data_IF_659196274330
#
_entry.id   IF_659196274330
#
_cell.length_a   1.000
_cell.length_b   1.000
_cell.length_c   1.000
_cell.angle_alpha   90.00
_cell.angle_beta   90.00
_cell.angle_gamma   90.00
#
_symmetry.space_group_name_H-M   'P 1'
#
loop_
_entity.id
_entity.type
_entity.pdbx_description
1 polymer ?
#
# COMPACT_ATOMS: atom_id res chain seq x y z
N UNK A 1 58.18 15.98 28.81
CA UNK A 1 57.14 15.88 27.58
C UNK A 1 56.00 15.66 28.00
N UNK A 2 54.49 16.76 27.82
CA UNK A 2 53.50 16.84 28.20
C UNK A 2 52.32 15.67 27.27
N UNK A 3 51.62 14.62 27.63
CA UNK A 3 50.97 13.85 26.63
C UNK A 3 49.39 14.59 27.05
N UNK A 4 48.89 15.27 25.34
CA UNK A 4 47.77 16.08 25.24
C UNK A 4 46.64 14.98 25.32
N UNK A 5 45.94 14.33 26.33
CA UNK A 5 45.04 13.62 25.83
C UNK A 5 43.75 14.19 25.21
N UNK A 6 43.36 13.89 23.77
CA UNK A 6 42.13 14.72 23.07
C UNK A 6 40.85 14.01 23.75
N UNK A 7 40.33 14.59 24.14
CA UNK A 7 38.78 13.35 24.05
C UNK A 7 38.04 14.23 23.25
N UNK A 8 37.51 13.08 22.30
CA UNK A 8 36.31 13.21 21.11
C UNK A 8 35.05 12.80 22.08
N UNK A 9 34.12 13.76 22.11
CA UNK A 9 33.24 13.95 23.04
C UNK A 9 31.96 13.93 21.71
N UNK A 10 31.49 12.44 21.30
CA UNK A 10 30.80 11.58 20.08
C UNK A 10 29.50 12.34 21.39
N UNK A 11 28.93 13.57 19.96
CA UNK A 11 27.86 13.63 20.52
C UNK A 11 26.84 13.06 19.63
N UNK A 12 26.36 12.12 20.06
CA UNK A 12 25.48 11.11 19.75
C UNK A 12 23.99 11.87 20.25
N UNK A 13 23.57 13.19 18.68
CA UNK A 13 22.22 13.56 18.25
C UNK A 13 20.95 12.11 18.64
N UNK A 14 20.70 12.25 18.91
CA UNK A 14 19.45 11.49 19.25
C UNK A 14 18.31 12.03 18.39
N UNK A 15 18.00 12.20 17.19
CA UNK A 15 17.09 12.37 16.39
C UNK A 15 15.59 12.10 16.62
N UNK A 16 15.33 11.99 17.23
CA UNK A 16 13.45 12.19 18.80
C UNK A 16 13.19 12.48 16.75
N UNK A 17 12.36 11.28 16.78
CA UNK A 17 10.97 11.07 15.42
C UNK A 17 10.35 12.35 16.32
N UNK A 18 9.63 13.05 15.45
CA UNK A 18 8.74 13.82 15.85
C UNK A 18 7.03 12.87 15.35
N UNK A 19 6.55 13.14 17.02
CA UNK A 19 4.96 12.49 17.14
C UNK A 19 4.50 13.38 16.76
N UNK A 20 4.07 12.80 14.90
CA UNK A 20 2.76 13.74 15.14
C UNK A 20 1.27 13.11 14.77
N UNK A 21 0.86 14.08 15.43
CA UNK A 21 -0.60 13.31 15.60
C UNK A 21 -1.37 13.97 14.24
N UNK A 22 -2.01 13.01 13.78
CA UNK A 22 -2.85 13.23 12.14
C UNK A 22 -3.86 12.56 13.00
N UNK A 23 -5.15 13.67 12.61
CA UNK A 23 -6.78 13.01 13.30
C UNK A 23 -7.35 13.06 11.32
N UNK A 24 -8.20 11.79 11.75
CA UNK A 24 -8.82 11.45 11.13
C UNK A 24 -10.76 11.55 11.67
N UNK A 25 -11.33 11.97 9.94
CA UNK A 25 -13.00 12.08 9.92
C UNK A 25 -13.24 11.14 8.81
N UNK A 26 -14.69 10.43 9.96
CA UNK A 26 -15.22 9.61 9.04
C UNK A 26 -16.08 10.24 8.10
N UNK A 27 -15.63 10.15 6.53
CA UNK A 27 -16.47 10.42 5.35
C UNK A 27 -17.82 9.83 4.96
N UNK A 28 -17.46 8.30 4.94
CA UNK A 28 -19.25 7.90 4.44
C UNK A 28 -18.81 5.77 4.75
N UNK A 29 -19.61 4.99 4.35
CA UNK A 29 -19.86 3.85 4.30
C UNK A 29 -19.81 2.88 2.96
N UNK A 30 -18.96 2.23 3.21
CA UNK A 30 -18.76 1.23 1.74
C UNK A 30 -20.18 0.51 1.93
N UNK A 31 -21.56 1.39 1.95
CA UNK A 31 -22.63 0.39 2.25
C UNK A 31 -22.91 -1.16 1.34
N UNK A 32 -22.52 -0.84 -0.15
CA UNK A 32 -22.81 -1.88 -0.88
C UNK A 32 -21.80 -2.91 -0.80
N UNK A 33 -20.91 -2.82 -0.37
CA UNK A 33 -19.91 -4.06 0.16
C UNK A 33 -20.57 -4.26 1.27
N UNK A 34 -20.97 -4.06 2.37
CA UNK A 34 -21.41 -4.44 3.87
C UNK A 34 -22.91 -5.02 3.47
N UNK A 35 -23.70 -4.18 2.55
CA UNK A 35 -25.03 -5.44 2.42
C UNK A 35 -24.58 -6.93 1.52
N UNK A 36 -23.87 -6.71 0.67
CA UNK A 36 -23.31 -7.71 -0.10
C UNK A 36 -21.98 -8.68 1.15
N UNK A 37 -21.88 -8.23 2.34
CA UNK A 37 -20.98 -9.03 2.97
C UNK A 37 -19.85 -9.61 2.87
N UNK A 38 -19.29 -8.75 1.75
CA UNK A 38 -17.86 -8.91 1.33
C UNK A 38 -17.21 -8.46 2.04
N UNK A 39 -15.82 -9.13 2.33
CA UNK A 39 -14.64 -9.12 3.61
C UNK A 39 -13.82 -8.17 2.69
N UNK A 40 -13.91 -6.83 3.32
CA UNK A 40 -13.08 -5.49 2.57
C UNK A 40 -11.90 -5.49 3.42
N UNK A 41 -10.48 -5.21 1.64
CA UNK A 41 -9.33 -5.66 2.23
C UNK A 41 -8.76 -4.31 1.51
N UNK A 42 -7.91 -4.52 1.09
CA UNK A 42 -7.16 -2.96 -0.30
C UNK A 42 -7.57 -1.95 -0.57
N UNK A 43 -7.22 -0.85 -0.77
CA UNK A 43 -8.12 0.22 -1.70
C UNK A 43 -7.25 0.77 -2.35
N UNK A 44 -7.46 1.71 -2.99
CA UNK A 44 -6.89 2.83 -4.07
C UNK A 44 -7.52 4.15 -4.48
N UNK A 45 -7.42 4.75 -4.75
CA UNK A 45 -8.16 5.94 -5.17
C UNK A 45 -7.75 6.95 -6.58
N UNK A 46 -8.62 6.98 -7.41
CA UNK A 46 -8.33 7.72 -9.01
C UNK A 46 -9.06 8.81 -9.29
N UNK A 47 -9.28 9.75 -9.79
CA UNK A 47 -10.43 10.40 -10.64
C UNK A 47 -11.14 10.95 -9.49
N UNK A 48 -11.38 10.80 -8.39
CA UNK A 48 -12.03 10.92 -7.14
C UNK A 48 -13.23 9.66 -7.24
N UNK A 49 -12.58 8.76 -7.33
CA UNK A 49 -13.23 7.21 -7.03
C UNK A 49 -12.31 6.32 -6.38
N UNK A 50 -12.92 5.76 -5.34
CA UNK A 50 -12.49 4.45 -4.51
C UNK A 50 -12.50 3.13 -4.94
N UNK A 51 -11.35 2.62 -5.75
CA UNK A 51 -11.82 1.16 -6.02
C UNK A 51 -11.26 0.55 -4.37
N UNK A 52 -12.74 -0.26 -3.95
CA UNK A 52 -12.50 -1.18 -2.91
C UNK A 52 -12.09 -2.61 -3.62
N UNK A 53 -11.05 -3.64 -3.19
CA UNK A 53 -10.82 -4.47 -3.21
C UNK A 53 -11.64 -5.49 -2.03
N UNK A 54 -12.32 -6.87 -2.54
CA UNK A 54 -12.34 -7.84 -0.98
C UNK A 54 -11.63 -8.98 -1.56
N UNK A 55 -11.47 -9.81 -0.15
CA UNK A 55 -11.02 -10.84 -0.16
C UNK A 55 -11.57 -12.45 -0.81
N UNK A 56 -11.10 -13.25 -1.56
CA UNK A 56 -11.77 -13.84 -3.40
C UNK A 56 -12.02 -13.67 -3.87
N UNK A 57 -12.30 -14.05 -5.10
CA UNK A 57 -13.30 -14.39 -6.28
C UNK A 57 -14.08 -12.67 -6.34
N UNK A 58 -14.16 -12.31 -5.95
CA UNK A 58 -15.12 -10.41 -5.16
C UNK A 58 -14.57 -9.77 -5.97
N UNK A 59 -15.87 -8.66 -6.73
CA UNK A 59 -15.55 -7.86 -7.68
C UNK A 59 -14.74 -6.70 -6.90
N UNK A 60 -14.00 -5.61 -7.71
CA UNK A 60 -13.34 -4.52 -7.01
C UNK A 60 -14.81 -3.72 -7.08
N UNK A 61 -15.11 -2.91 -5.98
CA UNK A 61 -16.38 -1.87 -5.93
C UNK A 61 -15.98 -0.36 -6.05
N UNK A 62 -16.70 0.05 -6.55
CA UNK A 62 -16.39 1.55 -7.32
C UNK A 62 -17.21 2.36 -6.09
N UNK A 63 -16.66 3.38 -5.51
CA UNK A 63 -17.52 4.37 -4.89
C UNK A 63 -17.36 6.11 -5.40
N UNK A 64 -18.03 6.53 -5.31
CA UNK A 64 -17.45 8.27 -5.57
C UNK A 64 -17.45 8.79 -4.12
N UNK A 65 -16.21 9.58 -4.14
CA UNK A 65 -15.46 9.89 -3.06
C UNK A 65 -16.02 11.32 -2.59
N UNK A 66 -16.94 11.93 -3.44
CA UNK A 66 -17.23 13.14 -2.71
C UNK A 66 -18.67 12.55 -1.91
N UNK A 67 -19.47 11.68 -1.99
CA UNK A 67 -20.61 11.37 -1.01
C UNK A 67 -20.39 9.98 -0.72
N UNK A 68 -19.61 8.95 -1.25
CA UNK A 68 -20.09 7.45 -0.77
C UNK A 68 -21.10 6.57 -1.67
N UNK A 69 -21.28 7.42 -2.78
CA UNK A 69 -22.74 6.49 -3.72
C UNK A 69 -21.88 5.51 -4.55
N UNK A 70 -22.08 4.04 -4.45
CA UNK A 70 -22.07 3.00 -4.67
C UNK A 70 -22.12 3.61 -6.54
N UNK A 71 -21.02 2.96 -7.40
CA UNK A 71 -20.89 3.39 -8.76
C UNK A 71 -21.64 2.00 -9.52
N UNK A 72 -20.41 0.78 -9.60
CA UNK A 72 -20.42 0.01 -9.93
C UNK A 72 -19.51 -1.02 -9.56
N UNK A 73 -19.48 -2.51 -9.54
CA UNK A 73 -18.51 -3.63 -9.39
C UNK A 73 -18.16 -3.73 -10.91
N UNK A 74 -16.76 -3.98 -10.69
CA UNK A 74 -16.34 -4.40 -11.59
C UNK A 74 -15.83 -5.82 -12.04
N UNK A 75 -16.00 -6.53 -12.55
CA UNK A 75 -15.94 -8.18 -12.47
C UNK A 75 -14.53 -8.57 -12.79
N UNK A 76 -13.48 -8.81 -11.97
CA UNK A 76 -11.87 -9.06 -12.62
C UNK A 76 -11.98 -10.30 -12.69
N UNK A 77 -11.20 -11.23 -13.80
CA UNK A 77 -11.00 -12.64 -13.67
C UNK A 77 -10.39 -13.01 -12.47
N UNK A 78 -10.32 -14.22 -12.09
CA UNK A 78 -10.47 -14.16 -10.32
C UNK A 78 -8.80 -14.32 -10.27
N UNK A 79 -8.26 -13.70 -9.57
CA UNK A 79 -6.80 -13.66 -8.85
C UNK A 79 -7.17 -14.67 -7.84
N UNK A 80 -6.68 -16.08 -8.03
CA UNK A 80 -6.63 -17.30 -7.16
C UNK A 80 -6.21 -16.91 -5.60
N UNK A 81 -7.06 -15.77 -5.22
CA UNK A 81 -6.47 -16.17 -3.66
C UNK A 81 -7.49 -15.50 -2.43
N UNK A 82 -6.93 -16.16 -1.34
CA UNK A 82 -7.71 -15.82 -0.40
C UNK A 82 -7.58 -14.42 -0.05
N UNK A 83 -6.78 -13.45 -0.45
CA UNK A 83 -6.40 -12.27 -0.02
C UNK A 83 -5.45 -11.40 -0.72
N UNK A 84 -6.72 -10.24 -0.87
CA UNK A 84 -6.23 -8.90 -2.08
C UNK A 84 -5.84 -8.10 -1.41
N UNK A 85 -4.21 -8.14 -0.54
CA UNK A 85 -3.87 -6.92 0.35
C UNK A 85 -4.15 -5.61 0.11
N UNK A 86 -3.35 -5.45 -1.22
CA UNK A 86 -3.15 -4.01 -1.33
C UNK A 86 -3.64 -3.84 -2.92
N UNK A 87 -3.85 -2.53 -3.20
CA UNK A 87 -4.19 -1.51 -4.28
C UNK A 87 -3.60 -0.59 -4.52
N UNK A 88 -3.08 -0.22 -5.57
CA UNK A 88 -2.40 1.11 -5.78
C UNK A 88 -2.11 1.86 -6.76
N UNK A 89 -2.48 2.49 -7.48
CA UNK A 89 -2.45 3.22 -8.14
C UNK A 89 -1.39 4.23 -9.09
N UNK A 90 -0.47 4.06 -10.09
CA UNK A 90 0.29 4.67 -10.24
C UNK A 90 -0.18 6.19 -11.12
N UNK A 91 0.59 6.75 -11.82
CA UNK A 91 0.47 7.87 -12.55
C UNK A 91 1.42 7.62 -13.95
N UNK A 92 0.92 6.12 -14.42
CA UNK A 92 1.57 5.88 -15.40
C UNK A 92 -0.17 5.30 -16.04
N UNK A 93 -0.27 5.72 -17.34
CA UNK A 93 -1.67 5.39 -18.29
C UNK A 93 -1.12 4.57 -18.73
N UNK A 94 -1.97 3.58 -19.41
CA UNK A 94 -1.54 2.37 -20.72
C UNK A 94 -1.49 2.77 -21.88
N UNK A 95 -2.56 4.06 -22.26
CA UNK A 95 -2.52 4.71 -23.09
C UNK A 95 -2.79 5.82 -23.06
N UNK A 96 -2.45 6.83 -24.15
CA UNK A 96 -3.13 8.16 -24.28
C UNK A 96 -4.42 8.33 -24.00
N UNK A 97 -5.16 8.80 -23.38
CA UNK A 97 -6.37 9.23 -23.48
C UNK A 97 -7.36 8.33 -22.52
N UNK A 98 -6.56 7.30 -21.62
CA UNK A 98 -7.21 6.57 -20.63
C UNK A 98 -7.75 7.51 -19.61
N UNK A 99 -9.05 7.18 -19.22
CA UNK A 99 -9.40 7.73 -17.95
C UNK A 99 -8.52 7.73 -16.79
N UNK A 100 -7.97 6.19 -16.47
CA UNK A 100 -7.60 5.72 -15.22
C UNK A 100 -5.76 5.46 -15.39
N UNK A 101 -5.16 5.74 -14.40
CA UNK A 101 -3.74 5.32 -14.76
C UNK A 101 -3.83 3.44 -14.03
N UNK A 102 -3.23 2.29 -14.17
CA UNK A 102 -2.67 1.83 -13.94
C UNK A 102 -2.77 1.32 -12.91
N UNK A 103 -3.46 0.41 -12.28
CA UNK A 103 -4.10 -0.13 -10.66
C UNK A 103 -2.80 -1.64 -10.47
N UNK A 104 -2.03 -1.58 -9.47
CA UNK A 104 -1.82 -2.72 -9.51
C UNK A 104 -2.24 -2.79 -8.10
N UNK A 105 -2.78 -4.72 -7.82
CA UNK A 105 -3.28 -5.21 -6.80
C UNK A 105 -1.92 -6.35 -6.81
N UNK A 106 -1.72 -5.95 -5.45
CA UNK A 106 -0.80 -7.59 -4.71
C UNK A 106 -1.21 -8.41 -4.66
N UNK A 107 -1.70 -9.62 -4.74
CA UNK A 107 -1.97 -10.80 -4.13
C UNK A 107 -1.40 -11.34 -2.85
N UNK A 108 -2.06 -11.98 -2.11
CA UNK A 108 -1.41 -12.78 -0.76
C UNK A 108 -1.41 -13.82 -1.14
N UNK A 109 -0.56 -15.08 -1.35
CA UNK A 109 -0.21 -16.32 -1.55
C UNK A 109 0.61 -16.83 -0.75
N UNK A 110 0.80 -17.90 -0.06
CA UNK A 110 1.46 -18.20 1.25
C UNK A 110 2.80 -19.24 0.25
N UNK A 111 2.44 -19.44 -1.46
CA UNK A 111 3.45 -20.40 -1.92
C UNK A 111 3.44 -19.41 -3.40
N UNK A 112 3.18 -18.36 -3.46
CA UNK A 112 3.78 -17.58 -4.84
C UNK A 112 3.14 -15.61 -4.56
N UNK A 113 4.26 -14.67 -4.61
CA UNK A 113 3.70 -13.72 -4.43
C UNK A 113 3.98 -13.00 -5.92
N UNK A 114 2.59 -12.47 -6.28
CA UNK A 114 2.38 -11.73 -7.33
C UNK A 114 1.84 -10.72 -6.98
N UNK A 115 1.95 -9.80 -8.36
CA UNK A 115 0.64 -8.93 -8.46
C UNK A 115 0.43 -8.70 -9.59
N UNK A 116 -0.99 -8.04 -10.01
CA UNK A 116 -1.82 -8.04 -11.15
C UNK A 116 -1.77 -6.60 -11.42
N UNK A 117 -0.88 -5.96 -12.76
CA UNK A 117 -1.38 -4.70 -13.43
C UNK A 117 -2.48 -4.68 -14.26
N UNK A 118 -4.02 -3.74 -13.87
CA UNK A 118 -5.05 -3.52 -14.28
C UNK A 118 -5.04 -2.30 -15.16
N UNK A 119 -5.03 -2.18 -16.66
CA UNK A 119 -5.82 -1.07 -17.20
C UNK A 119 -7.67 -0.98 -16.81
N UNK A 120 -7.58 0.28 -16.66
CA UNK A 120 -8.77 0.52 -16.22
C UNK A 120 -9.66 1.52 -17.31
N UNK A 121 -10.92 1.15 -18.05
CA UNK A 121 -11.34 1.96 -19.05
C UNK A 121 -12.77 2.45 -18.38
N UNK A 122 -12.86 3.39 -18.97
CA UNK A 122 -14.34 4.12 -18.71
C UNK A 122 -14.90 4.40 -19.67
N UNK A 123 -16.02 4.13 -19.98
CA UNK A 123 -16.91 4.53 -21.34
C UNK A 123 -17.31 5.85 -21.11
N UNK A 124 -18.08 6.06 -21.93
CA UNK A 124 -18.57 7.69 -21.96
C UNK A 124 -20.07 7.19 -21.28
N UNK A 125 -20.58 6.32 -21.00
CA UNK A 125 -21.71 6.20 -20.51
C UNK A 125 -21.26 5.69 -19.11
N UNK A 126 -20.30 6.29 -18.56
CA UNK A 126 -19.74 5.84 -17.38
C UNK A 126 -19.78 4.17 -16.80
N UNK A 127 -19.74 3.32 -17.43
CA UNK A 127 -19.38 2.39 -17.31
C UNK A 127 -18.14 1.97 -17.65
N UNK A 128 -17.59 1.39 -16.07
CA UNK A 128 -15.90 0.75 -15.95
C UNK A 128 -15.49 -0.42 -16.40
N UNK A 129 -14.33 -0.90 -16.37
CA UNK A 129 -14.30 -2.20 -16.80
C UNK A 129 -12.37 -2.29 -16.50
N UNK A 130 -12.03 -3.45 -16.02
CA UNK A 130 -10.58 -3.83 -15.70
C UNK A 130 -9.98 -4.98 -16.73
N UNK A 131 -8.88 -4.60 -17.22
CA UNK A 131 -8.33 -5.77 -18.39
C UNK A 131 -7.12 -5.93 -17.69
N UNK A 132 -6.68 -7.05 -17.48
CA UNK A 132 -5.18 -7.61 -16.92
C UNK A 132 -4.26 -7.40 -17.89
N UNK A 133 -3.00 -6.34 -18.06
CA UNK A 133 -1.88 -6.16 -18.95
C UNK A 133 -0.73 -6.67 -18.69
N UNK A 134 -0.60 -6.99 -17.20
CA UNK A 134 1.05 -7.44 -16.76
C UNK A 134 0.64 -8.34 -15.73
N UNK A 135 1.25 -9.30 -15.32
CA UNK A 135 1.71 -10.25 -14.12
C UNK A 135 3.46 -10.03 -13.90
N UNK A 136 3.45 -9.61 -12.44
CA UNK A 136 4.54 -9.32 -11.84
C UNK A 136 4.67 -10.60 -10.58
N UNK A 137 5.31 -11.10 -11.16
CA UNK A 137 6.05 -12.89 -9.78
C UNK A 137 7.43 -12.76 -9.42
N UNK A 138 6.95 -12.61 -8.43
CA UNK A 138 8.32 -12.48 -7.15
C UNK A 138 8.99 -13.48 -6.95
N UNK A 139 9.98 -13.46 -6.14
CA UNK A 139 11.12 -14.16 -5.47
C UNK A 139 9.95 -15.19 -4.97
N UNK A 140 9.97 -16.37 -4.24
CA UNK A 140 9.37 -17.25 -3.29
C UNK A 140 9.75 -16.32 -1.79
N UNK A 141 8.58 -16.71 -1.23
CA UNK A 141 8.70 -15.71 0.54
C UNK A 141 10.09 -15.94 1.29
N UNK A 142 10.30 -17.03 1.31
CA UNK A 142 11.65 -17.73 2.03
C UNK A 142 12.99 -17.20 1.31
N UNK A 143 12.78 -16.69 0.12
CA UNK A 143 14.01 -16.35 -0.82
C UNK A 143 14.20 -15.08 -0.54
N UNK A 144 12.82 -14.27 -0.52
CA UNK A 144 12.74 -12.57 -0.64
C UNK A 144 13.27 -12.54 1.14
N UNK A 145 12.82 -13.07 2.06
CA UNK A 145 12.65 -12.84 3.80
C UNK A 145 11.26 -12.16 4.04
N UNK A 146 10.90 -11.91 3.00
CA UNK A 146 9.08 -11.21 3.29
C UNK A 146 7.94 -11.99 2.89
N UNK A 147 7.11 -11.77 3.78
CA UNK A 147 5.56 -12.68 3.75
C UNK A 147 5.02 -11.46 3.60
N UNK A 148 3.55 -11.54 3.44
CA UNK A 148 2.28 -11.01 3.16
C UNK A 148 2.99 -9.51 2.20
N UNK A 149 3.15 -9.55 1.06
CA UNK A 149 3.34 -8.45 0.35
C UNK A 149 2.13 -7.50 0.52
N UNK A 150 2.17 -6.26 1.00
CA UNK A 150 1.58 -4.92 0.34
C UNK A 150 2.48 -4.51 -0.89
N UNK A 151 1.90 -4.28 -1.97
CA UNK A 151 2.33 -2.97 -3.00
C UNK A 151 2.02 -1.94 -3.03
N UNK A 152 3.57 -1.09 -3.35
CA UNK A 152 3.08 0.25 -3.35
C UNK A 152 4.09 0.77 -5.03
N UNK A 153 3.77 1.93 -5.70
CA UNK A 153 4.66 2.26 -6.71
C UNK A 153 4.82 3.51 -6.50
N UNK A 154 6.16 4.28 -6.97
CA UNK A 154 7.05 5.11 -7.25
C UNK A 154 6.88 4.95 -8.62
N UNK A 155 5.87 5.89 -9.24
CA UNK A 155 6.20 5.65 -11.01
C UNK A 155 7.45 6.84 -11.33
N UNK A 156 7.62 8.15 -10.50
CA UNK A 156 7.79 9.13 -10.94
C UNK A 156 9.26 8.59 -10.37
N UNK A 157 9.79 7.61 -9.51
CA UNK A 157 11.32 7.54 -9.33
C UNK A 157 11.67 6.06 -9.79
N UNK A 158 10.42 5.20 -10.46
CA UNK A 158 10.59 4.25 -11.59
C UNK A 158 10.88 3.15 -10.74
N UNK A 159 10.15 2.73 -9.47
CA UNK A 159 10.49 2.15 -8.66
C UNK A 159 8.86 1.75 -7.99
N UNK A 160 8.89 0.56 -8.13
CA UNK A 160 8.00 -0.33 -6.87
C UNK A 160 8.63 -0.59 -5.44
N UNK A 161 7.71 -1.14 -4.94
CA UNK A 161 8.32 -1.74 -3.24
C UNK A 161 7.16 -2.61 -2.96
N UNK A 162 7.48 -3.90 -2.22
CA UNK A 162 7.35 -4.87 -1.63
C UNK A 162 7.06 -4.49 0.07
N UNK A 163 6.24 -4.21 0.64
CA UNK A 163 6.32 -4.41 2.42
C UNK A 163 5.36 -5.25 2.49
N UNK A 164 5.82 -6.01 3.97
CA UNK A 164 5.52 -7.00 4.43
C UNK A 164 6.03 -7.41 5.78
N UNK A 165 5.96 -8.63 6.14
CA UNK A 165 6.44 -9.34 7.45
C UNK A 165 7.83 -9.85 6.74
N UNK A 166 8.71 -9.91 7.93
CA UNK A 166 10.18 -10.94 7.82
C UNK A 166 9.67 -12.24 8.03
N UNK A 167 10.03 -12.67 7.20
CA UNK A 167 9.83 -14.56 7.02
C UNK A 167 10.41 -14.95 8.53
N UNK A 168 11.28 -15.12 8.50
CA UNK A 168 11.91 -15.37 9.92
C UNK A 168 11.05 -15.02 11.25
N UNK A 169 10.54 -14.26 11.47
CA UNK A 169 9.64 -13.50 12.24
C UNK A 169 8.44 -14.25 12.26
N UNK A 170 7.81 -14.68 11.36
CA UNK A 170 6.67 -15.16 10.56
C UNK A 170 7.19 -16.38 11.40
N UNK A 171 7.80 -17.17 10.86
CA UNK A 171 7.95 -18.97 10.58
C UNK A 171 8.39 -19.19 12.32
N UNK A 172 8.76 -17.66 13.06
CA UNK A 172 8.72 -17.95 15.12
C UNK A 172 7.52 -17.83 15.55
N UNK A 173 6.49 -17.83 14.93
CA UNK A 173 5.54 -17.12 15.47
C UNK A 173 5.60 -15.63 15.67
N UNK A 174 6.15 -15.19 15.59
CA UNK A 174 6.40 -13.87 16.02
C UNK A 174 5.44 -12.88 15.42
N UNK A 175 4.34 -12.67 15.16
CA UNK A 175 3.59 -11.96 14.21
C UNK A 175 4.26 -10.33 14.43
N UNK A 176 4.71 -9.68 13.39
CA UNK A 176 4.85 -8.28 13.43
C UNK A 176 5.80 -7.76 13.98
N UNK A 177 6.95 -8.72 13.69
CA UNK A 177 8.72 -8.63 14.16
C UNK A 177 9.02 -8.01 12.62
N UNK A 178 9.77 -6.71 12.45
CA UNK A 178 10.74 -6.12 11.68
C UNK A 178 10.00 -6.42 10.23
N UNK A 179 8.78 -5.41 9.96
CA UNK A 179 8.34 -4.86 8.46
C UNK A 179 10.18 -4.70 7.59
N UNK A 180 9.47 -5.17 6.68
CA UNK A 180 10.48 -5.03 5.38
C UNK A 180 10.07 -4.35 4.47
N UNK A 181 10.73 -3.21 3.93
CA UNK A 181 10.17 -2.77 2.50
C UNK A 181 11.42 -3.10 1.65
N UNK A 182 11.11 -3.51 0.42
CA UNK A 182 11.99 -4.31 -0.87
C UNK A 182 11.93 -3.37 -1.70
N UNK A 183 12.97 -2.75 -2.49
CA UNK A 183 12.77 -1.87 -3.78
C UNK A 183 13.10 -3.05 -5.07
N UNK A 184 12.19 -2.85 -5.94
CA UNK A 184 12.53 -3.43 -6.94
C UNK A 184 12.34 -2.05 -8.21
N UNK A 185 12.81 -2.48 -9.08
CA UNK A 185 12.59 -0.97 -10.52
C UNK A 185 11.19 -1.56 -10.96
N UNK A 186 10.52 -0.64 -11.59
CA UNK A 186 9.07 -0.66 -12.10
C UNK A 186 9.31 -1.16 -13.64
N UNK A 187 8.53 -2.40 -13.60
CA UNK A 187 8.46 -2.88 -15.23
C UNK A 187 7.64 -1.97 -16.35
N UNK A 188 8.22 -1.92 -17.01
CA UNK A 188 7.26 -1.24 -18.43
C UNK A 188 6.59 -2.38 -18.68
N UNK A 189 4.40 -1.70 -18.92
CA UNK A 189 3.98 -2.99 -19.69
C UNK A 189 4.58 -3.10 -20.97
N UNK A 190 5.10 -2.06 -21.54
CA UNK A 190 5.94 -2.75 -22.74
C UNK A 190 6.92 -4.57 -23.02
N UNK A 191 7.27 -4.65 -21.73
CA UNK A 191 8.49 -5.59 -21.49
C UNK A 191 7.76 -6.90 -21.34
N UNK A 192 6.36 -7.02 -21.57
CA UNK A 192 5.78 -8.16 -21.86
C UNK A 192 4.76 -8.13 -20.27
N UNK A 193 3.82 -9.63 -21.09
CA UNK A 193 2.36 -9.75 -19.95
C UNK A 193 2.62 -10.29 -18.99
N UNK A 194 4.40 -10.83 -18.84
CA UNK A 194 4.45 -11.73 -17.72
C UNK A 194 5.86 -11.21 -17.29
N UNK A 195 6.36 -10.53 -15.83
CA UNK A 195 7.34 -9.98 -15.59
C UNK A 195 8.09 -11.10 -14.36
N UNK A 196 8.87 -11.96 -14.42
CA UNK A 196 9.45 -13.30 -13.50
C UNK A 196 10.70 -11.88 -12.80
N UNK A 197 10.88 -11.16 -11.13
CA UNK A 197 11.61 -11.36 -10.75
C UNK A 197 12.57 -12.54 -9.81
N UNK A 198 13.79 -12.05 -9.60
CA UNK A 198 14.56 -12.86 -8.72
C UNK A 198 15.12 -12.08 -7.68
N UNK A 199 16.24 -13.03 -6.42
CA UNK A 199 16.12 -11.78 -5.52
C UNK A 199 17.28 -10.89 -6.21
N UNK A 200 18.27 -11.02 -7.30
CA UNK A 200 19.02 -9.75 -7.65
C UNK A 200 18.39 -9.09 -7.95
N UNK A 201 17.27 -8.64 -8.27
CA UNK A 201 16.23 -7.74 -8.81
C UNK A 201 16.11 -6.70 -7.69
N UNK A 202 16.21 -7.37 -6.26
CA UNK A 202 15.93 -6.72 -5.36
C UNK A 202 17.08 -5.63 -5.08
N UNK A 203 16.53 -4.08 -5.93
CA UNK A 203 18.01 -3.11 -5.58
C UNK A 203 18.24 -2.38 -4.33
N UNK A 204 17.35 -2.47 -2.91
CA UNK A 204 17.67 -2.12 -1.67
C UNK A 204 16.55 -2.60 -0.66
N UNK A 205 16.56 -2.84 0.00
CA UNK A 205 15.90 -3.56 1.31
C UNK A 205 15.97 -2.40 2.89
N UNK A 206 15.27 -2.35 2.71
CA UNK A 206 14.71 -1.00 4.12
C UNK A 206 13.88 -2.51 5.38
N UNK A 207 15.00 -2.20 6.49
CA UNK A 207 14.15 -2.50 8.06
C UNK A 207 13.49 -2.21 8.93
N UNK A 208 12.55 -1.98 9.39
CA UNK A 208 12.12 -1.60 10.46
C UNK A 208 11.70 -2.30 11.90
N UNK A 209 11.84 -2.11 12.93
CA UNK A 209 11.37 -2.72 14.09
C UNK A 209 10.28 -2.39 14.43
N UNK A 210 9.17 -2.07 13.60
CA UNK A 210 7.92 -2.21 14.10
C UNK A 210 6.96 -3.54 14.24
N UNK A 211 6.36 -3.89 15.01
CA UNK A 211 5.80 -5.10 15.32
C UNK A 211 4.18 -5.16 15.24
N UNK A 212 3.79 -4.46 13.93
CA UNK A 212 2.24 -4.58 14.06
C UNK A 212 1.80 -4.93 12.66
N UNK A 213 1.24 -5.76 12.27
CA UNK A 213 0.84 -5.95 11.16
C UNK A 213 0.57 -5.08 9.94
N UNK A 214 1.10 -5.33 8.87
CA UNK A 214 0.42 -4.01 7.67
C UNK A 214 -0.21 -4.78 6.91
N UNK A 215 -1.14 -3.27 6.74
CA UNK A 215 -2.20 -3.30 6.01
C UNK A 215 -1.66 -2.03 4.60
N UNK A 216 -2.65 -1.28 4.32
CA UNK A 216 -2.50 -0.17 3.20
C UNK A 216 -1.06 -0.02 3.22
N UNK A 217 -0.82 0.29 2.12
CA UNK A 217 0.53 1.19 1.54
C UNK A 217 0.46 2.55 0.13
N UNK A 218 0.83 3.14 0.60
CA UNK A 218 0.67 4.11 -1.01
C UNK A 218 1.96 4.78 -1.02
N UNK A 219 2.66 5.85 -1.88
CA UNK A 219 4.22 6.35 -2.16
C UNK A 219 2.97 7.88 -2.48
N UNK A 220 4.01 8.73 -1.84
CA UNK A 220 3.84 9.99 -2.39
C UNK A 220 4.87 11.43 -2.17
N UNK A 221 5.16 11.77 -2.82
CA UNK A 221 6.57 12.68 -2.66
C UNK A 221 7.92 12.06 -2.18
N UNK A 222 8.48 11.02 -2.63
CA UNK A 222 9.30 9.94 -2.41
C UNK A 222 9.08 9.42 -0.55
N UNK A 223 8.32 9.21 -0.39
CA UNK A 223 7.47 8.64 0.91
C UNK A 223 6.52 7.44 0.77
N UNK A 224 6.54 6.43 1.84
CA UNK A 224 5.59 5.28 1.63
C UNK A 224 4.90 5.81 3.21
N UNK A 225 3.62 6.05 2.61
CA UNK A 225 2.54 5.97 4.05
C UNK A 225 2.37 4.34 4.07
N UNK A 226 1.98 4.09 5.36
CA UNK A 226 1.58 2.38 5.60
C UNK A 226 0.66 2.80 6.64
N UNK A 227 -0.53 1.96 7.09
CA UNK A 227 -1.17 2.11 8.21
C UNK A 227 -1.31 0.12 8.67
N UNK A 228 -0.60 0.07 9.68
CA UNK A 228 -0.69 -0.85 10.29
C UNK A 228 -1.76 -0.95 11.40
N UNK A 229 -1.75 -2.65 11.57
CA UNK A 229 -2.23 -2.85 12.76
C UNK A 229 -3.87 -3.52 12.98
N UNK A 230 -4.73 -3.78 13.95
CA UNK A 230 -6.36 -4.48 13.94
C UNK A 230 -6.81 -3.37 14.91
N UNK A 231 -7.58 -4.08 15.50
CA UNK A 231 -8.99 -2.97 16.03
C UNK A 231 -9.02 -2.20 17.32
N UNK A 232 -8.11 -1.21 17.76
CA UNK A 232 -7.80 -0.30 18.57
C UNK A 232 -6.18 -0.42 18.84
N UNK A 233 -5.83 -1.18 17.63
CA UNK A 233 -4.12 -0.47 18.40
C UNK A 233 -3.70 -0.25 16.61
N UNK A 234 -3.89 0.74 15.98
CA UNK A 234 -3.70 0.95 14.63
C UNK A 234 -2.43 2.13 14.47
N UNK A 235 -1.71 2.41 13.41
CA UNK A 235 -0.99 3.41 13.36
C UNK A 235 -1.02 3.51 12.05
N UNK A 236 -0.42 4.76 11.56
CA UNK A 236 0.20 5.67 10.34
C UNK A 236 1.33 5.75 10.47
N UNK A 237 2.31 4.74 9.30
CA UNK A 237 3.84 5.30 9.54
C UNK A 237 4.19 5.81 8.52
N UNK A 238 5.24 7.29 8.07
CA UNK A 238 5.69 8.01 6.74
C UNK A 238 6.99 7.35 6.72
N UNK A 239 7.32 6.82 5.65
CA UNK A 239 9.24 6.62 5.73
C UNK A 239 9.57 7.26 4.26
N UNK A 240 10.94 7.50 4.40
CA UNK A 240 11.72 8.47 3.65
C UNK A 240 11.87 7.06 2.34
N UNK A 241 11.84 6.81 1.31
CA UNK A 241 12.24 6.09 0.27
C UNK A 241 14.01 6.16 -0.30
N UNK A 242 14.16 7.15 0.45
CA UNK A 242 15.67 7.38 -0.01
C UNK A 242 16.68 7.32 0.45
N UNK A 243 16.23 7.11 1.90
CA UNK A 243 16.39 6.38 3.52
C UNK A 243 16.55 5.59 4.17
N UNK A 244 15.19 5.32 4.10
CA UNK A 244 14.70 4.30 4.83
C UNK A 244 14.12 4.76 6.09
N UNK A 245 14.43 5.88 6.48
CA UNK A 245 14.30 6.28 7.62
C UNK A 245 12.41 6.27 7.85
N UNK A 246 11.82 6.87 9.03
CA UNK A 246 10.85 6.56 9.57
C UNK A 246 10.60 8.27 9.80
N UNK A 247 9.94 8.77 9.25
CA UNK A 247 9.98 10.29 9.20
C UNK A 247 8.90 11.00 10.45
N UNK A 248 7.43 10.07 10.58
CA UNK A 248 6.80 9.98 11.16
C UNK A 248 6.00 8.65 11.70
N UNK A 249 5.16 8.79 12.96
CA UNK A 249 4.21 7.87 13.37
C UNK A 249 3.70 8.60 13.93
N UNK A 250 1.94 7.98 13.80
CA UNK A 250 1.13 8.93 14.42
C UNK A 250 -0.01 7.34 14.25
N UNK A 251 -0.60 7.33 16.11
CA UNK A 251 -1.60 6.42 16.12
C UNK A 251 -3.02 6.84 15.15
N UNK A 252 -3.49 5.85 15.03
CA UNK A 252 -4.92 5.82 14.21
C UNK A 252 -6.39 6.28 14.89
N UNK A 253 -5.92 7.48 15.76
CA UNK A 253 -7.21 7.71 17.29
C UNK A 253 -8.84 8.33 16.24
N UNK A 254 -9.61 7.49 17.21
CA UNK A 254 -10.52 7.77 16.03
C UNK A 254 -11.30 6.74 15.23
N UNK A 255 -9.99 5.51 14.66
CA UNK A 255 -10.78 4.67 14.03
C UNK A 255 -10.72 3.60 14.38
N UNK A 256 -11.91 3.05 14.59
CA UNK A 256 -11.91 1.93 15.76
C UNK A 256 -11.86 0.47 14.86
N UNK A 257 -11.70 0.38 13.66
CA UNK A 257 -11.77 -0.91 12.94
C UNK A 257 -10.52 -1.02 12.36
N UNK A 258 -10.08 -2.19 11.50
CA UNK A 258 -8.87 -2.47 11.04
C UNK A 258 -8.61 -1.91 10.11
N UNK A 259 -7.68 -1.40 10.01
CA UNK A 259 -7.47 -0.32 8.28
C UNK A 259 -7.18 -1.57 7.65
N UNK A 260 -7.41 -1.44 5.83
CA UNK A 260 -7.44 -2.05 5.11
C UNK A 260 -6.59 -1.68 3.89
N UNK A 261 -6.86 -0.36 3.47
CA UNK A 261 -6.68 0.38 2.21
C UNK A 261 -6.39 1.89 2.49
N UNK A 262 -5.65 2.00 2.05
CA UNK A 262 -4.83 3.41 2.12
C UNK A 262 -4.48 4.08 0.65
N UNK A 263 -5.09 4.98 0.65
CA UNK A 263 -5.10 5.92 -0.78
C UNK A 263 -4.41 7.37 -0.92
N UNK A 264 -4.66 8.42 -1.64
CA UNK A 264 -5.02 9.94 -1.46
C UNK A 264 -5.81 10.32 -2.57
N UNK A 265 -6.65 11.53 -1.42
CA UNK A 265 -7.53 11.99 -2.30
C UNK A 265 -7.66 13.64 -1.80
N UNK A 266 -7.43 14.60 -2.82
CA UNK A 266 -7.43 15.97 -2.84
C UNK A 266 -6.26 16.40 -1.79
N UNK A 267 -5.25 15.99 -2.05
CA UNK A 267 -3.44 15.73 -1.00
C UNK A 267 -3.98 15.28 0.74
N UNK A 268 -4.60 14.35 0.66
CA UNK A 268 -5.71 14.02 2.33
C UNK A 268 -4.92 12.25 2.11
N UNK A 269 -4.96 12.22 3.01
CA UNK A 269 -4.54 10.30 3.53
C UNK A 269 -6.26 9.95 3.50
N UNK A 270 -5.91 8.77 2.72
CA UNK A 270 -7.64 8.02 3.05
C UNK A 270 -7.43 6.79 3.46
N UNK A 271 -8.32 6.52 4.44
CA UNK A 271 -7.91 4.89 5.11
C UNK A 271 -9.17 4.52 5.03
N UNK A 272 -9.37 2.96 4.66
CA UNK A 272 -10.62 2.46 4.57
C UNK A 272 -10.50 1.39 5.44
N UNK A 273 -11.31 1.17 6.39
CA UNK A 273 -11.23 0.16 7.11
C UNK A 273 -12.47 -1.52 6.90
N UNK A 274 -12.04 -2.40 7.45
CA UNK A 274 -12.34 -4.22 7.45
C UNK A 274 -14.23 -3.74 7.48
N UNK A 275 -14.50 -2.72 8.51
CA UNK A 275 -16.14 -2.64 8.48
C UNK A 275 -16.60 -2.27 7.53
N UNK A 276 -16.27 -0.96 6.51
CA UNK A 276 -16.85 -0.26 5.37
C UNK A 276 -16.69 0.86 6.09
N UNK A 277 -15.70 1.37 6.77
CA UNK A 277 -15.62 3.33 7.11
C UNK A 277 -14.85 3.80 6.50
N UNK A 278 -14.81 4.94 5.73
CA UNK A 278 -13.38 5.38 4.86
C UNK A 278 -13.30 6.87 5.50
N UNK A 279 -12.36 7.04 5.85
CA UNK A 279 -11.75 8.22 6.62
C UNK A 279 -10.53 8.84 5.82
N UNK A 280 -10.73 10.62 6.41
CA UNK A 280 -10.09 11.00 5.88
C UNK A 280 -9.07 11.63 6.87
N UNK A 281 -7.71 12.45 6.51
CA UNK A 281 -6.78 12.82 7.40
C UNK A 281 -7.16 14.11 7.34
N UNK A 282 -6.61 15.14 8.48
CA UNK A 282 -6.13 16.81 8.89
C UNK A 282 -5.17 16.85 8.04
N UNK A 283 -4.12 15.97 7.93
CA UNK A 283 -2.74 15.92 7.14
C UNK A 283 -2.70 15.98 5.47
N UNK A 284 -2.20 17.37 5.21
CA UNK A 284 -1.74 17.48 3.62
C UNK A 284 -0.73 16.89 3.36
N UNK A 285 -0.56 16.16 2.37
CA UNK A 285 0.43 15.07 2.00
C UNK A 285 0.70 15.94 0.05
N UNK A 286 1.33 16.83 -0.03
CA UNK A 286 1.46 17.69 -1.17
C UNK A 286 2.31 16.34 -2.34
N UNK A 287 1.84 16.30 -3.13
CA UNK A 287 2.78 15.25 -4.37
C UNK A 287 3.97 16.15 -5.01
N UNK A 288 4.98 15.57 -5.49
CA UNK A 288 5.83 16.71 -5.88
C UNK A 288 5.90 17.16 -7.38
#
# INVERSE_FOLDING_TARGET
MKRILLLASVLLTTIGIAQTSVSFEKIFYETHSREQKYNIQGASIANGKLFQLHDGNKPIVVYDMRNGDFLTEINVEPIKTWHNNTACFSNIYYEQGDSYPLLYVSEENIKEHKAVVYRIKETKEGAISAEIIQTLIFPEPIEMGLYYPNIAVDADAGFLYLTGFSWESWNKGERGNAVQILRFRLPSVKEGPVIKFCTKDILKRFCSDFKVATQGAAVRGGKLYQVFGGPGNSCLVCTDLSTGAEVFRSELNGIPGEPEGLGFHNDRIIVTCNEGEVYRSDLIVKGN
#
